data_IF_519952212726
#
_entry.id   IF_519952212726
#
_cell.length_a   1.000
_cell.length_b   1.000
_cell.length_c   1.000
_cell.angle_alpha   90.00
_cell.angle_beta   90.00
_cell.angle_gamma   90.00
#
_symmetry.space_group_name_H-M   'P 1'
#
loop_
_entity.id
_entity.type
_entity.pdbx_description
1 polymer ?
#
# COMPACT_ATOMS: atom_id res chain seq x y z
N UNK A 1 -1.58 9.66 -32.07
CA UNK A 1 -1.56 8.67 -30.85
C UNK A 1 -0.11 8.74 -29.72
N UNK A 2 -0.18 9.35 -28.73
CA UNK A 2 0.77 9.06 -28.00
C UNK A 2 0.94 8.19 -27.83
N UNK A 3 2.27 7.06 -27.88
CA UNK A 3 2.48 5.59 -27.56
C UNK A 3 2.84 5.83 -25.56
N UNK A 4 1.54 5.14 -25.13
CA UNK A 4 2.60 4.87 -23.90
C UNK A 4 3.54 4.17 -23.70
N UNK A 5 4.63 4.41 -22.72
CA UNK A 5 5.57 3.69 -22.73
C UNK A 5 5.46 2.63 -21.73
N UNK A 6 5.61 1.49 -21.20
CA UNK A 6 5.14 0.70 -19.94
C UNK A 6 5.77 1.60 -19.10
N UNK A 7 4.82 1.00 -17.80
CA UNK A 7 5.31 1.38 -16.51
C UNK A 7 6.38 -0.10 -16.29
N UNK A 8 7.23 0.21 -14.95
CA UNK A 8 7.88 -0.43 -14.38
C UNK A 8 8.08 -0.28 -12.97
N UNK A 9 7.75 -1.45 -12.30
CA UNK A 9 8.47 -1.33 -10.82
C UNK A 9 9.60 -1.74 -10.21
N UNK A 10 10.39 -1.16 -9.92
CA UNK A 10 11.89 -1.07 -9.33
C UNK A 10 11.92 -1.06 -8.28
N UNK A 11 12.39 -1.99 -7.60
CA UNK A 11 12.54 -2.30 -5.72
C UNK A 11 14.04 -1.44 -5.68
N UNK A 12 13.69 -1.15 -4.40
CA UNK A 12 14.93 -0.22 -4.42
C UNK A 12 15.65 -0.82 -3.06
N UNK A 13 16.58 -1.21 -3.46
CA UNK A 13 17.62 -2.35 -2.68
C UNK A 13 19.33 -1.25 -2.24
N UNK A 14 19.69 -0.90 -3.23
CA UNK A 14 20.86 0.25 -2.70
C UNK A 14 20.75 1.58 -2.02
N UNK A 15 22.12 1.46 -0.69
CA UNK A 15 21.59 2.61 -0.28
C UNK A 15 21.52 4.26 -0.79
N UNK A 16 21.89 4.20 -1.89
CA UNK A 16 21.60 5.62 -2.45
C UNK A 16 20.28 5.63 -3.03
N UNK A 17 19.71 4.75 -3.69
CA UNK A 17 18.32 4.56 -4.31
C UNK A 17 17.29 5.04 -2.75
N UNK A 18 17.89 4.12 -1.59
CA UNK A 18 17.07 4.52 -0.60
C UNK A 18 17.30 6.30 -0.31
N UNK A 19 18.04 6.59 -0.17
CA UNK A 19 18.66 7.98 0.03
C UNK A 19 17.50 8.44 -0.63
N UNK A 20 17.38 8.70 -2.17
CA UNK A 20 16.80 9.48 -2.86
C UNK A 20 15.16 9.10 -3.00
N UNK A 21 15.04 7.87 -2.37
CA UNK A 21 13.62 7.38 -2.68
C UNK A 21 12.92 8.41 -0.86
N UNK A 22 13.72 8.64 0.40
CA UNK A 22 13.60 9.28 1.54
C UNK A 22 12.86 10.53 0.86
N UNK A 23 14.22 11.23 0.11
CA UNK A 23 14.17 12.63 -0.35
C UNK A 23 12.71 12.87 -1.16
N UNK A 24 12.60 12.33 -2.02
CA UNK A 24 11.14 12.09 -2.72
C UNK A 24 9.90 12.01 -2.11
N UNK A 25 9.89 11.03 -1.15
CA UNK A 25 8.42 10.78 -0.21
C UNK A 25 8.53 12.23 0.96
N UNK A 26 9.79 12.35 1.40
CA UNK A 26 9.72 13.56 2.33
C UNK A 26 8.96 15.03 1.71
N UNK A 27 9.51 15.15 0.43
CA UNK A 27 9.80 16.09 -0.49
C UNK A 27 8.08 16.72 -0.39
N UNK A 28 7.72 15.08 -1.68
CA UNK A 28 6.12 15.57 -2.13
C UNK A 28 5.06 14.54 -1.31
N UNK A 29 5.40 13.53 -0.46
CA UNK A 29 4.32 12.90 -0.05
C UNK A 29 3.66 13.78 0.69
N UNK A 30 2.09 13.96 0.97
CA UNK A 30 1.30 14.43 2.04
C UNK A 30 1.41 14.12 3.40
N UNK A 31 2.48 12.91 3.61
CA UNK A 31 2.29 12.51 4.88
C UNK A 31 4.44 12.71 5.53
N UNK A 32 4.83 12.76 4.02
CA UNK A 32 6.17 13.11 4.62
C UNK A 32 6.88 11.72 4.35
N UNK A 33 8.02 11.39 4.97
CA UNK A 33 8.97 10.71 5.04
C UNK A 33 8.86 10.01 7.00
N UNK A 34 8.40 8.73 7.13
CA UNK A 34 8.36 7.78 7.98
C UNK A 34 9.10 7.06 8.65
N UNK A 35 9.50 6.57 9.69
CA UNK A 35 10.51 5.18 10.10
C UNK A 35 9.06 4.06 9.81
N UNK A 36 8.80 3.41 8.67
CA UNK A 36 8.01 2.31 8.49
C UNK A 36 8.22 1.22 9.59
N UNK A 37 7.17 0.93 10.67
CA UNK A 37 7.50 -0.32 11.26
C UNK A 37 7.29 -1.94 10.78
N UNK A 38 7.72 -2.80 10.85
CA UNK A 38 7.75 -4.17 10.46
C UNK A 38 8.19 -4.27 9.19
N UNK A 39 8.36 -5.33 8.79
CA UNK A 39 8.51 -5.82 6.95
C UNK A 39 7.90 -4.42 6.00
N UNK A 40 8.81 -4.41 5.12
CA UNK A 40 8.61 -3.30 4.27
C UNK A 40 9.34 -3.26 2.76
N UNK A 41 8.43 -2.82 1.55
CA UNK A 41 9.25 -3.34 0.45
C UNK A 41 9.19 -1.35 -0.36
N UNK A 42 10.35 -0.95 -0.74
CA UNK A 42 10.60 0.05 -1.73
C UNK A 42 10.26 0.16 -3.00
N UNK A 43 9.93 1.02 -3.63
CA UNK A 43 9.76 0.80 -5.44
C UNK A 43 9.76 2.59 -5.88
N UNK A 44 11.14 2.49 -6.98
CA UNK A 44 10.12 3.31 -8.14
C UNK A 44 9.55 3.16 -9.18
N UNK A 45 8.53 4.10 -9.20
CA UNK A 45 7.87 3.88 -10.85
C UNK A 45 8.35 4.78 -11.65
N UNK A 46 8.80 3.89 -12.93
CA UNK A 46 9.32 4.48 -13.92
C UNK A 46 8.73 4.01 -15.12
N UNK A 47 9.26 5.05 -16.14
CA UNK A 47 8.87 5.22 -17.11
C UNK A 47 9.93 4.14 -18.27
N UNK A 48 8.97 3.57 -19.10
CA UNK A 48 9.43 2.40 -20.05
C UNK A 48 10.50 1.39 -19.24
N UNK A 49 11.73 1.92 -19.44
CA UNK A 49 12.95 0.69 -18.82
C UNK A 49 13.60 0.83 -17.77
N UNK A 50 14.54 0.21 -17.50
CA UNK A 50 15.03 0.46 -16.11
C UNK A 50 15.90 1.48 -15.58
N UNK A 51 16.11 2.10 -16.88
CA UNK A 51 16.86 3.36 -17.04
C UNK A 51 16.27 4.76 -17.13
N UNK A 52 14.44 4.61 -17.30
CA UNK A 52 13.78 5.31 -17.38
C UNK A 52 13.70 6.35 -16.25
N UNK A 53 12.58 7.21 -16.74
CA UNK A 53 12.36 8.28 -15.55
C UNK A 53 11.38 7.49 -14.45
N UNK A 54 12.17 8.06 -13.38
CA UNK A 54 11.38 8.36 -12.62
C UNK A 54 10.21 8.97 -12.46
N UNK A 55 8.86 8.49 -12.17
CA UNK A 55 7.87 9.06 -12.52
C UNK A 55 7.00 9.20 -10.96
N UNK A 56 7.20 8.55 -9.51
CA UNK A 56 6.79 8.18 -8.31
C UNK A 56 7.42 7.22 -7.86
N UNK A 57 6.91 7.49 -6.19
CA UNK A 57 7.33 6.45 -5.27
C UNK A 57 6.08 5.32 -4.61
N UNK A 58 6.61 3.86 -4.11
CA UNK A 58 5.12 3.23 -4.10
C UNK A 58 6.08 2.53 -2.48
N UNK A 59 5.24 2.64 -1.43
CA UNK A 59 5.71 1.43 -0.33
C UNK A 59 4.83 0.05 -0.16
N UNK A 60 5.00 -0.66 0.28
CA UNK A 60 4.38 -1.40 0.70
C UNK A 60 5.12 -1.86 2.32
N UNK A 61 3.79 -2.23 3.15
CA UNK A 61 4.27 -2.62 4.37
C UNK A 61 3.59 -3.82 5.20
N UNK A 62 3.95 -3.89 6.65
CA UNK A 62 3.26 -4.80 7.64
C UNK A 62 2.41 -3.85 7.91
N UNK A 63 0.75 -4.29 7.73
CA UNK A 63 -0.73 -3.60 8.35
C UNK A 63 -0.76 -3.61 9.69
N UNK A 64 -1.69 -2.67 9.88
CA UNK A 64 -2.23 -2.11 11.13
C UNK A 64 -2.53 -3.18 12.13
N UNK A 65 -2.06 -3.44 13.72
CA UNK A 65 -2.37 -4.73 14.50
C UNK A 65 -3.84 -4.84 14.61
N UNK A 66 -5.06 -3.66 14.63
CA UNK A 66 -6.55 -4.04 14.58
C UNK A 66 -7.05 -2.70 13.56
N UNK A 67 -7.61 -3.29 12.61
CA UNK A 67 -8.54 -2.38 11.49
C UNK A 67 -9.71 -3.24 11.82
N UNK A 68 -11.31 -2.47 12.88
CA UNK A 68 -12.45 -3.15 13.28
C UNK A 68 -12.90 -3.61 11.49
N UNK A 69 -12.85 -1.87 10.42
CA UNK A 69 -13.94 -2.55 9.11
C UNK A 69 -12.72 -3.45 8.92
N UNK A 70 -11.99 -4.05 8.30
CA UNK A 70 -11.12 -4.99 8.05
C UNK A 70 -11.46 -6.33 8.79
N UNK A 71 -11.26 -6.09 9.53
CA UNK A 71 -11.61 -7.22 10.52
C UNK A 71 -13.06 -8.33 10.56
N UNK A 72 -14.16 -6.97 10.36
CA UNK A 72 -15.68 -7.33 10.31
C UNK A 72 -15.56 -8.32 8.88
N UNK A 73 -14.99 -7.64 7.93
CA UNK A 73 -14.88 -7.82 6.90
C UNK A 73 -14.46 -9.13 6.22
N UNK A 74 -13.23 -9.47 6.77
CA UNK A 74 -12.60 -11.41 6.93
C UNK A 74 -13.41 -12.23 7.36
N UNK A 75 -14.31 -11.75 8.71
CA UNK A 75 -15.00 -12.39 9.54
C UNK A 75 -13.73 -13.43 10.62
N UNK A 76 -12.89 -12.30 10.67
CA UNK A 76 -11.85 -13.35 11.98
C UNK A 76 -11.59 -12.57 13.12
N UNK A 77 -11.27 -13.61 14.24
CA UNK A 77 -11.24 -13.52 15.84
C UNK A 77 -9.98 -13.09 15.92
N UNK A 78 -10.13 -12.67 17.03
CA UNK A 78 -8.72 -12.03 17.81
C UNK A 78 -7.54 -13.05 17.74
N UNK A 79 -7.70 -14.36 18.03
CA UNK A 79 -6.55 -15.57 17.86
C UNK A 79 -6.52 -15.92 16.43
N UNK A 80 -7.31 -15.51 15.39
CA UNK A 80 -6.81 -15.76 14.16
C UNK A 80 -6.22 -14.91 13.30
N UNK A 81 -6.63 -13.84 13.90
CA UNK A 81 -5.92 -11.98 13.53
C UNK A 81 -4.42 -12.34 13.92
N UNK A 82 -4.09 -12.25 15.15
CA UNK A 82 -2.82 -12.88 15.88
C UNK A 82 -1.90 -13.66 14.91
N UNK A 83 -2.51 -15.31 14.78
CA UNK A 83 -1.59 -15.96 13.74
C UNK A 83 -1.15 -15.55 12.50
N UNK A 84 -2.29 -14.73 11.89
CA UNK A 84 -2.35 -14.34 10.35
C UNK A 84 -2.43 -13.22 9.87
N UNK A 85 -2.58 -11.94 10.38
CA UNK A 85 -1.93 -11.36 10.02
C UNK A 85 -0.75 -10.74 9.21
N UNK A 86 0.23 -11.49 9.44
CA UNK A 86 1.42 -11.21 8.38
C UNK A 86 1.55 -11.72 7.19
N UNK A 87 0.16 -12.18 6.51
CA UNK A 87 -0.61 -12.55 5.20
C UNK A 87 -1.06 -11.31 4.87
N UNK A 88 -1.43 -10.61 5.26
CA UNK A 88 -1.89 -8.87 4.52
C UNK A 88 -0.47 -8.09 4.81
N UNK A 89 -0.53 -7.09 3.62
CA UNK A 89 0.39 -6.19 3.04
C UNK A 89 -0.52 -4.67 3.23
N UNK A 90 0.41 -3.57 3.29
CA UNK A 90 -0.61 -2.38 3.44
C UNK A 90 -0.03 -1.43 2.63
N UNK A 91 -0.23 -0.81 1.51
CA UNK A 91 0.07 0.25 0.50
C UNK A 91 0.08 1.38 1.59
N UNK A 92 1.56 1.60 2.22
CA UNK A 92 1.30 2.72 3.17
C UNK A 92 2.22 3.83 2.49
N UNK A 93 2.57 3.95 1.63
CA UNK A 93 2.92 5.56 1.09
C UNK A 93 2.66 5.11 -0.92
N UNK A 94 1.62 5.93 -1.05
CA UNK A 94 2.00 5.86 -3.08
C UNK A 94 1.80 7.63 -3.28
N UNK A 95 3.07 7.63 -4.29
CA UNK A 95 3.10 8.83 -4.66
C UNK A 95 3.41 8.59 -6.14
N UNK A 96 2.77 9.90 -6.46
CA UNK A 96 3.03 10.24 -8.18
C UNK A 96 3.29 11.57 -7.90
N UNK A 97 4.57 12.18 -9.14
CA UNK A 97 5.28 13.52 -8.57
C UNK A 97 3.70 14.54 -9.40
N UNK A 98 4.11 15.81 -8.41
CA UNK A 98 3.06 16.39 -9.04
C UNK A 98 2.92 17.31 -10.22
N UNK A 99 4.12 17.30 -11.50
CA UNK A 99 4.50 17.46 -12.61
C UNK A 99 3.85 16.66 -13.12
N UNK A 100 3.87 14.95 -12.66
CA UNK A 100 3.65 13.94 -13.64
C UNK A 100 1.88 13.48 -14.01
N UNK A 101 1.51 14.08 -14.93
CA UNK A 101 0.40 14.20 -15.89
C UNK A 101 0.09 13.08 -16.54
N UNK A 102 -0.55 12.19 -16.59
CA UNK A 102 -0.77 10.76 -17.15
C UNK A 102 -1.77 10.36 -16.87
N UNK A 103 -2.55 9.89 -17.54
CA UNK A 103 -4.22 9.81 -17.29
C UNK A 103 -4.25 8.34 -16.90
N UNK A 104 -4.64 8.49 -15.87
CA UNK A 104 -4.25 6.82 -15.85
C UNK A 104 -3.59 5.69 -15.37
N UNK A 105 -2.46 6.74 -14.74
CA UNK A 105 -1.24 6.38 -14.32
C UNK A 105 -1.19 5.95 -13.10
N UNK A 106 -1.97 6.16 -12.43
CA UNK A 106 -2.36 5.52 -10.43
C UNK A 106 -2.89 3.89 -10.53
N UNK A 107 -3.84 4.29 -11.16
CA UNK A 107 -4.85 2.54 -11.26
C UNK A 107 -3.46 1.56 -12.72
N UNK A 108 -3.04 1.92 -13.10
CA UNK A 108 -2.15 1.33 -13.88
C UNK A 108 -0.45 0.97 -13.14
N UNK A 109 -0.05 1.60 -12.55
CA UNK A 109 0.51 1.35 -10.93
C UNK A 109 0.54 0.24 -10.26
N UNK A 110 -0.99 0.81 -9.43
CA UNK A 110 -1.44 -0.14 -8.52
C UNK A 110 -2.38 -1.33 -9.05
N UNK A 111 -2.39 -1.73 -10.21
CA UNK A 111 -2.57 -3.02 -11.00
C UNK A 111 -1.56 -3.41 -11.06
N UNK A 112 -0.01 -2.81 -11.60
CA UNK A 112 1.04 -3.66 -11.60
C UNK A 112 1.54 -4.18 -10.30
N UNK A 113 1.17 -2.95 -8.80
CA UNK A 113 2.03 -3.38 -8.12
C UNK A 113 1.01 -4.51 -7.30
N UNK A 114 -0.31 -5.23 -7.38
CA UNK A 114 -0.89 -6.30 -6.79
C UNK A 114 0.24 -7.51 -7.42
N UNK A 115 0.31 -7.33 -8.63
CA UNK A 115 0.86 -9.05 -9.60
C UNK A 115 2.56 -8.92 -9.41
N UNK A 116 2.92 -7.58 -8.99
CA UNK A 116 4.59 -7.88 -8.29
C UNK A 116 5.13 -8.27 -7.16
N UNK A 117 4.56 -8.00 -6.32
CA UNK A 117 4.86 -7.11 -4.80
C UNK A 117 4.59 -8.69 -4.05
N UNK A 118 3.69 -9.49 -4.35
CA UNK A 118 3.23 -10.90 -3.83
C UNK A 118 4.55 -11.74 -3.95
N UNK A 119 4.83 -11.58 -5.10
CA UNK A 119 6.59 -12.49 -5.24
C UNK A 119 7.57 -11.89 -4.84
N UNK A 120 8.04 -10.88 -4.43
CA UNK A 120 9.24 -9.79 -4.31
C UNK A 120 8.72 -10.44 -2.62
N UNK A 121 7.96 -10.08 -2.23
CA UNK A 121 7.93 -10.02 -0.25
C UNK A 121 7.62 -11.37 -0.01
N UNK A 122 7.53 -12.59 -0.87
CA UNK A 122 7.83 -14.13 -0.57
C UNK A 122 9.24 -13.91 -0.78
N UNK A 123 10.16 -13.53 -1.85
CA UNK A 123 11.59 -13.87 -1.79
C UNK A 123 12.16 -12.75 -0.73
N UNK A 124 11.87 -11.81 0.08
CA UNK A 124 12.06 -11.16 0.99
C UNK A 124 12.34 -11.57 1.96
N UNK A 125 10.64 -11.92 2.71
CA UNK A 125 10.40 -12.25 4.07
C UNK A 125 9.71 -13.63 4.28
N UNK A 126 9.66 -14.43 2.91
CA UNK A 126 9.31 -16.11 3.28
C UNK A 126 8.32 -16.74 3.63
N UNK A 127 7.05 -15.74 2.86
CA UNK A 127 5.64 -15.79 3.51
C UNK A 127 4.91 -15.06 1.75
N UNK A 128 4.27 -15.76 1.10
CA UNK A 128 3.18 -15.02 0.16
C UNK A 128 2.11 -14.31 1.20
N UNK A 129 2.01 -12.99 0.77
CA UNK A 129 0.82 -12.17 1.29
C UNK A 129 -0.51 -12.63 0.40
N UNK A 130 -2.07 -12.65 1.02
CA UNK A 130 -3.07 -12.56 0.80
C UNK A 130 -3.91 -12.04 0.62
N UNK A 131 -4.09 -10.81 0.83
CA UNK A 131 -4.70 -9.62 1.52
C UNK A 131 -3.92 -8.47 0.88
N UNK A 132 -3.68 -7.52 0.49
CA UNK A 132 -3.66 -5.85 0.29
C UNK A 132 -4.91 -4.77 1.04
N UNK A 133 -3.91 -4.10 1.52
CA UNK A 133 -4.90 -2.75 2.06
C UNK A 133 -4.51 -1.79 2.02
N UNK A 134 -5.26 -0.54 2.40
CA UNK A 134 -4.13 0.68 1.72
C UNK A 134 -5.68 1.57 2.78
N UNK A 135 -5.14 3.17 3.36
CA UNK A 135 -5.36 3.98 4.07
C UNK A 135 -5.86 4.99 2.81
N UNK A 136 -6.94 5.77 2.88
CA UNK A 136 -7.13 7.14 1.98
C UNK A 136 -7.71 8.13 2.85
N UNK A 137 -7.18 8.92 2.90
CA UNK A 137 -7.40 10.13 3.35
C UNK A 137 -8.53 10.77 2.46
N UNK A 138 -9.58 10.84 2.41
CA UNK A 138 -10.90 11.10 2.41
C UNK A 138 -10.59 13.29 1.63
N UNK A 139 -10.13 13.51 2.94
CA UNK A 139 -10.20 15.09 3.04
C UNK A 139 -8.99 15.39 1.73
N UNK A 140 -8.23 14.77 1.27
CA UNK A 140 -7.11 15.15 0.37
C UNK A 140 -7.21 14.31 -1.29
N UNK A 141 -7.40 13.09 -0.85
CA UNK A 141 -8.09 12.15 -1.81
C UNK A 141 -9.17 11.30 -2.09
N UNK A 142 -9.98 11.18 -3.53
CA UNK A 142 -11.37 10.40 -3.13
C UNK A 142 -11.17 8.98 -3.48
N UNK A 143 -9.79 8.52 -3.49
CA UNK A 143 -9.58 6.94 -3.63
C UNK A 143 -9.79 6.08 -4.83
N UNK A 144 -9.76 7.28 -6.13
CA UNK A 144 -10.23 6.78 -7.68
C UNK A 144 -9.21 5.65 -8.40
N UNK A 145 -8.03 6.00 -7.70
CA UNK A 145 -7.17 4.92 -8.36
C UNK A 145 -7.13 3.50 -8.19
N UNK A 146 -7.74 3.72 -6.60
CA UNK A 146 -7.90 1.99 -5.87
C UNK A 146 -9.19 1.14 -6.62
N UNK A 147 -10.57 2.04 -6.48
CA UNK A 147 -11.72 1.75 -7.02
C UNK A 147 -11.40 1.51 -8.77
N UNK A 148 -11.06 2.14 -9.57
CA UNK A 148 -10.92 1.90 -10.68
C UNK A 148 -9.87 0.73 -11.00
N UNK A 149 -8.82 0.43 -9.84
CA UNK A 149 -7.78 -1.51 -9.67
C UNK A 149 -8.72 -2.11 -9.08
N UNK A 150 -10.20 -2.30 -9.22
CA UNK A 150 -10.83 -2.78 -7.97
C UNK A 150 -10.05 -3.61 -7.35
N UNK A 151 -10.07 -2.41 -5.95
CA UNK A 151 -10.09 -3.21 -4.70
C UNK A 151 -11.30 -2.44 -3.90
N UNK A 152 -11.79 -3.38 -2.96
CA UNK A 152 -13.43 -3.46 -2.40
C UNK A 152 -12.83 -2.40 -1.44
N UNK A 153 -13.66 -1.26 -1.00
CA UNK A 153 -14.01 -0.51 -0.26
C UNK A 153 -14.52 -1.62 1.32
N UNK A 154 -14.15 -0.88 2.22
CA UNK A 154 -14.56 -2.45 3.55
C UNK A 154 -15.07 -1.15 4.81
N UNK A 155 -14.89 0.34 4.94
CA UNK A 155 -15.15 1.29 6.07
C UNK A 155 -14.29 2.23 6.44
N UNK A 156 -14.25 2.35 7.29
CA UNK A 156 -13.63 4.09 7.22
C UNK A 156 -12.39 3.43 8.82
N UNK A 157 -11.76 4.22 9.28
CA UNK A 157 -10.91 4.37 10.25
C UNK A 157 -11.59 5.27 11.38
N UNK A 158 -11.09 5.46 12.70
CA UNK A 158 -12.20 6.45 13.40
C UNK A 158 -11.74 6.84 14.12
N UNK A 159 -10.32 7.38 13.23
CA UNK A 159 -9.49 8.30 13.54
C UNK A 159 -8.28 8.22 14.72
N UNK A 160 -8.27 6.86 14.88
CA UNK A 160 -7.13 6.39 15.66
C UNK A 160 -5.83 6.10 15.16
N UNK A 161 -4.94 6.43 16.01
CA UNK A 161 -3.19 6.22 15.54
C UNK A 161 -3.45 4.76 15.65
N UNK A 162 -1.73 4.03 15.12
CA UNK A 162 -1.59 2.70 15.21
C UNK A 162 -1.26 2.08 16.42
N UNK A 163 -0.73 3.26 17.41
CA UNK A 163 -0.46 2.75 18.30
C UNK A 163 -1.46 3.33 19.65
N UNK A 164 -2.44 3.36 19.22
CA UNK A 164 -3.61 3.60 20.36
C UNK A 164 -4.05 2.59 21.21
N UNK A 165 -3.35 2.83 22.12
CA UNK A 165 -4.06 1.54 23.24
C UNK A 165 -5.01 2.15 24.47
N UNK A 166 -5.00 3.33 24.63
CA UNK A 166 -5.97 3.79 25.50
C UNK A 166 -8.14 3.95 24.79
N UNK A 167 -7.79 4.23 23.57
CA UNK A 167 -9.11 4.31 22.79
C UNK A 167 -9.19 5.99 22.64
N UNK A 168 -8.49 6.51 23.05
CA UNK A 168 -8.63 7.75 22.93
C UNK A 168 -8.45 8.51 21.32
N UNK A 169 -9.41 9.38 20.47
CA UNK A 169 -9.59 9.81 19.68
C UNK A 169 -8.37 10.64 19.53
N UNK A 170 -7.13 10.83 18.76
CA UNK A 170 -6.21 11.33 18.64
C UNK A 170 -6.41 12.56 17.32
N UNK A 171 -7.71 13.33 17.10
CA UNK A 171 -7.50 14.02 15.74
C UNK A 171 -7.09 13.70 15.02
N UNK A 172 -6.73 12.43 14.36
CA UNK A 172 -6.42 12.23 12.89
C UNK A 172 -7.44 11.73 12.37
N UNK A 173 -7.08 12.34 10.80
CA UNK A 173 -7.95 12.14 9.83
C UNK A 173 -9.02 10.68 9.85
N UNK A 174 -10.25 10.49 9.63
CA UNK A 174 -10.90 9.30 8.87
C UNK A 174 -10.19 8.97 7.67
N UNK A 175 -9.82 7.86 7.67
CA UNK A 175 -9.78 7.37 6.26
C UNK A 175 -10.47 6.41 6.04
N UNK A 176 -10.49 6.05 4.51
CA UNK A 176 -11.38 5.24 4.26
C UNK A 176 -10.39 3.75 4.15
N UNK A 177 -10.60 2.82 3.87
CA UNK A 177 -9.63 1.56 4.14
C UNK A 177 -10.56 0.68 2.44
N UNK A 178 -9.39 0.34 1.72
CA UNK A 178 -9.56 -0.53 0.60
C UNK A 178 -8.53 -1.55 0.35
N UNK A 179 -9.24 -2.76 0.72
CA UNK A 179 -8.68 -4.05 0.34
C UNK A 179 -8.22 -4.71 -0.99
N UNK A 180 -7.31 -5.59 -1.03
CA UNK A 180 -7.64 -6.40 -2.29
C UNK A 180 -6.89 -8.14 -2.55
N UNK A 181 -8.07 -8.49 -2.17
CA UNK A 181 -8.06 -10.06 -2.45
C UNK A 181 -6.56 -10.77 -3.46
N UNK A 182 -5.72 -10.92 -2.73
CA UNK A 182 -4.58 -11.55 -4.16
C UNK A 182 -4.94 -13.57 -4.26
N UNK A 183 -5.67 -13.75 -3.68
CA UNK A 183 -6.00 -15.00 -4.26
C UNK A 183 -7.27 -15.75 -4.01
N UNK A 184 -8.50 -16.21 -4.76
CA UNK A 184 -9.66 -16.73 -4.23
C UNK A 184 -10.13 -17.37 -2.95
N UNK A 185 -9.26 -17.79 -2.44
CA UNK A 185 -9.24 -18.40 -1.29
C UNK A 185 -8.77 -17.62 -0.39
N UNK A 186 -8.57 -16.31 -0.22
CA UNK A 186 -7.42 -15.63 0.95
C UNK A 186 -8.02 -15.47 2.04
N UNK A 187 -9.57 -15.85 2.74
CA UNK A 187 -10.27 -15.98 3.65
C UNK A 187 -9.92 -16.89 4.32
N UNK A 188 -9.99 -18.53 3.64
CA UNK A 188 -9.69 -19.68 4.19
C UNK A 188 -8.18 -19.51 4.58
N UNK A 189 -7.28 -18.56 3.89
CA UNK A 189 -5.71 -18.85 4.23
C UNK A 189 -5.94 -17.44 5.57
N UNK A 190 -6.48 -17.00 5.81
CA UNK A 190 -6.69 -15.75 6.78
C UNK A 190 -7.54 -16.39 8.20
N UNK A 191 -8.41 -17.38 7.82
CA UNK A 191 -9.36 -17.90 9.14
C UNK A 191 -8.80 -19.36 9.57
N UNK A 192 -7.96 -19.98 8.75
CA UNK A 192 -7.18 -21.18 9.15
C UNK A 192 -6.10 -20.68 10.54
#
# INVERSE_FOLDING_TARGET
>A
MTKRLPILLTRVEAKEHRRLWYEYVDRYHYLGYRLPFGAQLRYFIKSGTKQGVILGCLQFSSPAWKMAPRDRWIQWGDEQRKRNLQKIINNSRFLIFPWVKVKNLASSVIAMAVKTIPDDWQSCYGYHPVLMETLVDQKRFKGICYKAANWIHVGETTGRGRMDRENKRHGMAVKEIYVYPLCNRFRQELLA
#
